data_IF_376582675993
#
_entry.id   IF_376582675993
#
_cell.length_a   1.000
_cell.length_b   1.000
_cell.length_c   1.000
_cell.angle_alpha   90.00
_cell.angle_beta   90.00
_cell.angle_gamma   90.00
#
_symmetry.space_group_name_H-M   'P 1'
#
loop_
_entity.id
_entity.type
_entity.pdbx_description
1 polymer ?
#
# COMPACT_ATOMS: atom_id res chain seq x y z
N UNK A 1 15.50 -19.17 -39.09
CA UNK A 1 15.12 -20.11 -38.40
C UNK A 1 13.81 -19.65 -38.07
N UNK A 2 12.65 -19.88 -38.81
CA UNK A 2 11.12 -19.49 -39.04
C UNK A 2 10.75 -20.39 -38.92
N UNK A 3 10.03 -21.66 -38.18
CA UNK A 3 9.17 -23.16 -38.70
C UNK A 3 8.81 -23.84 -37.57
N UNK A 4 9.43 -23.25 -36.14
CA UNK A 4 7.95 -24.17 -35.17
C UNK A 4 6.97 -23.12 -34.51
N UNK A 5 6.70 -21.83 -34.57
CA UNK A 5 6.10 -21.54 -34.24
C UNK A 5 4.22 -21.42 -35.01
N UNK A 6 4.29 -22.38 -35.47
CA UNK A 6 2.87 -22.87 -36.49
C UNK A 6 2.17 -23.70 -35.38
N UNK A 7 2.86 -24.43 -34.60
CA UNK A 7 1.79 -25.28 -33.69
C UNK A 7 1.29 -25.60 -32.37
N UNK A 8 1.70 -24.19 -31.86
CA UNK A 8 1.06 -23.95 -30.51
C UNK A 8 0.01 -23.30 -30.66
N UNK A 9 -0.73 -22.38 -31.66
CA UNK A 9 -1.52 -21.74 -32.00
C UNK A 9 -2.81 -22.06 -31.84
N UNK A 10 -2.67 -23.53 -32.57
CA UNK A 10 -4.14 -24.22 -33.03
C UNK A 10 -4.39 -25.37 -31.68
N UNK A 11 -3.60 -25.58 -30.97
CA UNK A 11 -3.66 -25.91 -29.73
C UNK A 11 -4.45 -25.54 -28.91
N UNK A 12 -3.87 -24.03 -28.48
CA UNK A 12 -4.95 -23.02 -27.40
C UNK A 12 -6.39 -22.72 -28.13
N UNK A 13 -6.47 -22.64 -29.63
CA UNK A 13 -7.74 -22.71 -30.06
C UNK A 13 -8.96 -23.43 -29.61
N UNK A 14 -8.41 -24.51 -29.38
CA UNK A 14 -9.78 -25.53 -29.27
C UNK A 14 -9.80 -25.52 -27.88
N UNK A 15 -9.11 -25.55 -26.76
CA UNK A 15 -9.21 -26.17 -25.19
C UNK A 15 -9.97 -24.75 -25.08
N UNK A 16 -9.88 -23.41 -25.57
CA UNK A 16 -10.70 -22.07 -25.07
C UNK A 16 -12.52 -22.03 -25.55
N UNK A 17 -12.50 -23.12 -26.49
CA UNK A 17 -14.07 -23.14 -27.07
C UNK A 17 -14.69 -23.68 -26.26
N UNK A 18 -14.20 -24.56 -25.45
CA UNK A 18 -15.37 -25.88 -24.72
C UNK A 18 -15.39 -24.97 -23.14
N UNK A 19 -14.74 -23.90 -23.01
CA UNK A 19 -15.59 -23.62 -21.86
C UNK A 19 -16.37 -22.00 -21.65
N UNK A 20 -16.03 -21.45 -22.82
CA UNK A 20 -17.04 -20.52 -23.15
C UNK A 20 -18.23 -20.34 -22.71
N UNK A 21 -19.20 -21.14 -22.41
CA UNK A 21 -20.56 -20.94 -22.95
C UNK A 21 -21.36 -20.55 -21.24
N UNK A 22 -20.47 -21.84 -20.17
CA UNK A 22 -21.32 -21.63 -18.91
C UNK A 22 -20.72 -20.87 -18.04
N UNK A 23 -19.21 -20.00 -17.62
CA UNK A 23 -19.28 -18.75 -17.14
C UNK A 23 -19.22 -17.40 -17.27
N UNK A 24 -19.60 -17.26 -18.89
CA UNK A 24 -20.05 -16.07 -18.81
C UNK A 24 -21.38 -15.14 -18.63
N UNK A 25 -22.20 -16.46 -17.95
CA UNK A 25 -23.79 -16.07 -17.53
C UNK A 25 -23.18 -14.99 -16.22
N UNK A 26 -22.62 -15.57 -15.42
CA UNK A 26 -22.64 -15.11 -14.06
C UNK A 26 -21.95 -14.01 -13.70
N UNK A 27 -20.43 -14.19 -14.49
CA UNK A 27 -19.78 -12.90 -14.65
C UNK A 27 -20.09 -11.44 -15.10
N UNK A 28 -21.07 -11.30 -15.96
CA UNK A 28 -21.56 -10.62 -16.85
C UNK A 28 -22.58 -9.50 -16.06
N UNK A 29 -23.60 -10.40 -14.50
CA UNK A 29 -24.37 -10.26 -13.65
C UNK A 29 -24.04 -8.99 -12.74
N UNK A 30 -22.54 -9.58 -12.31
CA UNK A 30 -21.99 -9.28 -11.25
C UNK A 30 -21.52 -7.80 -11.34
N UNK A 31 -20.99 -7.38 -12.47
CA UNK A 31 -19.90 -6.05 -13.35
C UNK A 31 -20.80 -4.82 -12.93
N UNK A 32 -21.85 -4.56 -13.09
CA UNK A 32 -22.17 -3.49 -13.11
C UNK A 32 -22.54 -3.10 -11.58
N UNK A 33 -22.65 -3.79 -10.83
CA UNK A 33 -23.05 -3.49 -9.25
C UNK A 33 -21.62 -3.28 -8.40
N UNK A 34 -20.66 -3.81 -9.14
CA UNK A 34 -19.07 -3.53 -8.60
C UNK A 34 -18.49 -2.17 -8.83
N UNK A 35 -18.24 -2.02 -10.28
CA UNK A 35 -18.29 -0.76 -10.49
C UNK A 35 -18.66 0.24 -9.98
N UNK A 36 -19.88 0.31 -9.67
CA UNK A 36 -20.93 1.69 -9.68
C UNK A 36 -20.45 1.53 -7.41
N UNK A 37 -20.65 0.64 -6.91
CA UNK A 37 -19.39 0.58 -5.63
C UNK A 37 -18.28 1.35 -5.43
N UNK A 38 -17.43 0.72 -6.27
CA UNK A 38 -16.17 0.87 -6.45
C UNK A 38 -16.03 3.09 -6.30
N UNK A 39 -16.80 3.39 -7.96
CA UNK A 39 -17.09 4.80 -8.08
C UNK A 39 -17.43 5.55 -6.71
N UNK A 40 -18.75 5.24 -5.88
CA UNK A 40 -19.12 5.42 -4.58
C UNK A 40 -18.01 5.46 -3.78
N UNK A 41 -17.44 4.67 -3.29
CA UNK A 41 -16.26 4.80 -2.52
C UNK A 41 -15.19 5.93 -3.26
N UNK A 42 -14.91 6.26 -3.99
CA UNK A 42 -13.74 6.90 -4.92
C UNK A 42 -14.82 8.35 -4.70
N UNK A 43 -15.61 8.63 -4.71
CA UNK A 43 -16.22 9.81 -4.59
C UNK A 43 -16.31 10.11 -2.71
N UNK A 44 -16.42 9.56 -2.15
CA UNK A 44 -16.64 9.60 -0.40
C UNK A 44 -15.16 9.80 -0.12
N UNK A 45 -14.53 9.08 -0.66
CA UNK A 45 -13.03 9.05 0.32
C UNK A 45 -12.73 10.83 -0.63
N UNK A 46 -12.80 10.97 -1.60
CA UNK A 46 -12.34 11.95 -2.25
C UNK A 46 -12.90 13.23 -1.37
N UNK A 47 -14.52 13.51 -1.41
CA UNK A 47 -15.30 13.92 -0.52
C UNK A 47 -14.58 14.43 0.93
N UNK A 48 -14.08 13.40 1.48
CA UNK A 48 -13.43 13.57 3.02
C UNK A 48 -12.09 14.59 2.54
N UNK A 49 -11.85 14.57 1.66
CA UNK A 49 -10.09 14.87 1.34
C UNK A 49 -10.43 16.40 0.93
N UNK A 50 -11.36 16.52 0.43
CA UNK A 50 -11.67 18.48 0.13
C UNK A 50 -12.40 19.01 0.69
N UNK A 51 -13.42 18.45 1.92
CA UNK A 51 -13.74 19.76 2.53
C UNK A 51 -13.50 20.14 4.09
N UNK A 52 -12.16 19.09 4.87
CA UNK A 52 -12.28 19.15 6.36
C UNK A 52 -12.07 20.85 6.82
N UNK A 53 -13.08 21.50 7.10
CA UNK A 53 -13.56 22.63 8.13
C UNK A 53 -13.84 21.66 9.39
N UNK A 54 -12.97 21.36 10.59
CA UNK A 54 -13.00 20.52 11.59
C UNK A 54 -13.49 21.47 12.39
N UNK A 55 -14.94 20.95 12.86
CA UNK A 55 -15.50 21.89 14.21
C UNK A 55 -14.89 20.58 15.14
N UNK A 56 -14.50 20.74 16.53
CA UNK A 56 -14.02 20.18 17.82
C UNK A 56 -14.97 19.37 18.54
N UNK A 57 -15.58 18.78 17.90
CA UNK A 57 -16.03 17.55 18.76
C UNK A 57 -14.92 16.46 19.07
N UNK A 58 -15.03 16.55 20.03
CA UNK A 58 -14.04 15.84 21.82
C UNK A 58 -13.61 14.45 21.11
N UNK A 59 -12.60 14.00 20.28
CA UNK A 59 -11.88 12.74 19.93
C UNK A 59 -11.45 12.21 20.78
N UNK A 60 -12.06 11.34 21.34
CA UNK A 60 -11.18 10.42 22.48
C UNK A 60 -9.92 9.48 21.46
N UNK A 61 -9.28 10.20 21.05
CA UNK A 61 -7.82 10.01 20.08
C UNK A 61 -7.27 8.70 20.31
N UNK A 62 -8.11 8.19 21.96
CA UNK A 62 -7.32 7.23 22.27
C UNK A 62 -7.90 5.91 22.58
N UNK A 63 -8.79 5.16 21.60
CA UNK A 63 -10.14 3.95 22.16
C UNK A 63 -10.13 3.51 21.02
N UNK A 64 -9.31 2.13 20.98
CA UNK A 64 -9.62 1.05 20.87
C UNK A 64 -8.24 0.53 20.55
N UNK A 65 -7.72 -0.55 21.57
CA UNK A 65 -6.78 -2.16 21.73
C UNK A 65 -7.36 -2.63 20.32
N UNK A 66 -6.90 -2.93 19.11
CA UNK A 66 -7.50 -3.76 18.42
C UNK A 66 -6.25 -4.48 17.86
N UNK A 67 -7.11 -5.87 16.54
CA UNK A 67 -6.42 -6.73 16.41
C UNK A 67 -4.98 -6.15 15.01
N UNK A 68 -4.02 -6.10 15.18
CA UNK A 68 -3.28 -4.97 14.39
C UNK A 68 -1.95 -5.88 13.33
N UNK A 69 -2.49 -7.11 13.56
CA UNK A 69 -1.47 -8.12 12.80
C UNK A 69 -1.19 -8.36 10.92
N UNK A 70 -2.26 -7.66 10.27
CA UNK A 70 -2.41 -7.77 9.40
C UNK A 70 -2.07 -6.33 8.74
N UNK A 71 -1.27 -5.26 9.35
CA UNK A 71 -0.80 -4.12 9.55
C UNK A 71 0.65 -4.05 9.74
N UNK A 72 1.16 -5.04 9.56
CA UNK A 72 3.10 -4.99 9.24
C UNK A 72 3.33 -4.59 7.90
N UNK A 73 3.16 -3.34 7.59
CA UNK A 73 3.36 -3.08 6.15
C UNK A 73 4.99 -2.32 6.80
N UNK A 74 5.65 -2.22 5.39
CA UNK A 74 7.11 -1.27 5.54
C UNK A 74 6.44 0.04 5.99
N UNK A 75 7.45 0.61 6.83
CA UNK A 75 7.36 1.78 7.59
C UNK A 75 6.43 2.17 8.41
N UNK A 76 5.43 1.01 8.92
CA UNK A 76 4.35 1.17 9.80
C UNK A 76 4.76 1.03 11.37
N UNK A 77 3.42 1.56 11.78
CA UNK A 77 4.15 1.93 13.44
C UNK A 77 3.92 0.32 13.57
N UNK A 78 3.38 -0.95 13.50
CA UNK A 78 3.39 -2.37 13.72
C UNK A 78 4.37 -3.19 13.80
N UNK A 79 5.13 -2.60 12.04
CA UNK A 79 6.53 -3.28 12.01
C UNK A 79 7.91 -2.48 12.85
N UNK A 80 7.81 -1.10 12.89
CA UNK A 80 8.42 -0.34 13.70
C UNK A 80 8.61 -0.93 15.62
N UNK A 81 7.65 -1.51 15.59
CA UNK A 81 7.18 -1.55 17.20
C UNK A 81 7.63 -3.28 17.25
N UNK A 82 7.59 -4.07 16.24
CA UNK A 82 7.84 -5.07 16.26
C UNK A 82 9.53 -5.84 16.54
N UNK A 83 10.11 -5.14 15.33
CA UNK A 83 11.92 -4.44 15.21
C UNK A 83 12.66 -3.94 16.77
N UNK A 84 11.44 -2.82 17.53
CA UNK A 84 12.14 -2.71 19.10
C UNK A 84 11.42 -3.80 19.48
N UNK A 85 10.89 -4.22 19.81
CA UNK A 85 10.50 -5.53 20.47
C UNK A 85 11.79 -6.85 20.15
N UNK A 86 12.50 -6.84 19.16
CA UNK A 86 13.22 -7.66 18.71
C UNK A 86 14.33 -7.06 19.32
N UNK A 87 15.09 -6.08 19.72
CA UNK A 87 15.75 -5.86 20.65
C UNK A 87 15.94 -6.15 22.59
N UNK A 88 15.12 -6.18 22.46
CA UNK A 88 14.61 -6.50 24.23
C UNK A 88 14.25 -8.38 24.10
N UNK A 89 14.65 -8.66 22.95
CA UNK A 89 14.22 -10.25 23.05
C UNK A 89 12.83 -10.74 23.08
N UNK A 90 11.88 -10.07 22.77
CA UNK A 90 10.45 -10.26 23.05
C UNK A 90 10.03 -10.91 21.78
N UNK A 91 10.46 -10.33 20.54
CA UNK A 91 10.51 -10.95 19.32
C UNK A 91 11.43 -12.14 19.19
N UNK A 92 11.05 -12.74 18.20
CA UNK A 92 12.53 -13.53 17.37
C UNK A 92 13.44 -13.18 16.82
N UNK A 93 14.52 -13.22 16.76
CA UNK A 93 15.80 -12.58 15.90
C UNK A 93 15.23 -13.08 14.27
N UNK A 94 14.80 -12.15 13.36
CA UNK A 94 14.50 -11.85 11.95
C UNK A 94 15.64 -10.56 11.44
N UNK A 95 16.02 -11.29 10.13
CA UNK A 95 16.87 -10.62 9.22
C UNK A 95 16.01 -8.98 8.46
N UNK A 96 15.86 -7.45 9.23
CA UNK A 96 14.91 -6.90 8.56
C UNK A 96 15.17 -6.47 7.05
N UNK A 97 15.28 -7.35 6.62
CA UNK A 97 16.47 -7.19 5.23
C UNK A 97 15.70 -7.20 4.06
N UNK A 98 14.53 -7.56 4.03
CA UNK A 98 13.39 -7.49 3.33
C UNK A 98 12.09 -7.34 4.06
N UNK A 99 11.64 -6.27 3.79
CA UNK A 99 10.41 -6.09 4.68
C UNK A 99 9.21 -6.52 4.00
N UNK A 100 9.01 -7.21 3.31
CA UNK A 100 6.96 -7.57 2.57
C UNK A 100 7.10 -8.70 2.88
N UNK A 101 6.82 -8.50 4.66
CA UNK A 101 6.46 -10.01 5.23
C UNK A 101 5.07 -11.13 4.69
N UNK A 102 4.71 -12.30 4.57
CA UNK A 102 3.62 -12.86 4.52
C UNK A 102 3.29 -12.75 5.69
N UNK A 103 1.64 -12.93 5.82
CA UNK A 103 1.15 -13.35 6.68
C UNK A 103 1.26 -14.41 7.78
N UNK A 104 2.04 -15.59 6.78
CA UNK A 104 2.77 -16.49 8.14
C UNK A 104 4.23 -16.20 8.31
N UNK A 105 4.89 -15.40 8.07
CA UNK A 105 5.84 -14.57 8.47
C UNK A 105 5.71 -13.24 9.61
N UNK A 106 4.82 -12.63 9.20
CA UNK A 106 4.58 -11.81 10.42
C UNK A 106 4.27 -12.79 11.38
N UNK A 107 2.81 -13.69 11.50
CA UNK A 107 2.79 -14.29 12.49
C UNK A 107 3.93 -15.02 13.08
N UNK A 108 5.10 -15.22 12.68
CA UNK A 108 6.67 -15.81 13.13
C UNK A 108 7.26 -14.67 14.07
N UNK A 109 6.92 -13.34 13.85
CA UNK A 109 7.05 -12.07 14.19
C UNK A 109 6.45 -11.79 15.37
N UNK A 110 5.41 -12.03 15.51
CA UNK A 110 4.61 -11.87 16.78
C UNK A 110 5.17 -12.06 18.15
N UNK A 111 4.91 -11.34 19.62
CA UNK A 111 5.47 -11.67 20.14
C UNK A 111 4.91 -12.79 21.31
N UNK A 112 5.47 -13.93 21.89
CA UNK A 112 4.93 -15.24 22.28
C UNK A 112 4.18 -14.85 24.04
N UNK A 113 4.00 -13.78 24.13
CA UNK A 113 3.36 -13.70 25.25
C UNK A 113 2.84 -12.12 25.28
N UNK A 114 2.52 -11.40 26.33
CA UNK A 114 1.96 -9.99 26.65
C UNK A 114 2.73 -9.25 27.35
N UNK A 115 3.97 -9.43 27.40
CA UNK A 115 4.82 -8.61 28.63
C UNK A 115 5.89 -7.95 27.12
N UNK A 116 5.02 -7.08 27.01
CA UNK A 116 5.51 -6.12 26.59
C UNK A 116 5.47 -4.46 26.61
N UNK A 117 5.56 -3.49 26.55
CA UNK A 117 5.07 -2.31 26.78
C UNK A 117 3.49 -1.44 26.40
N UNK A 118 3.30 -1.92 25.05
CA UNK A 118 2.03 -1.77 24.36
C UNK A 118 0.91 -2.89 24.28
N UNK A 119 1.02 -3.88 24.79
CA UNK A 119 0.27 -4.86 24.98
C UNK A 119 -0.96 -4.61 25.34
N UNK A 120 -1.60 -3.58 26.09
CA UNK A 120 -3.08 -3.05 26.32
C UNK A 120 -3.19 -2.22 25.01
N UNK A 121 -2.40 -1.69 23.77
CA UNK A 121 -2.73 -1.06 23.20
C UNK A 121 -2.53 -1.90 21.81
N UNK A 122 -1.98 -2.74 21.71
CA UNK A 122 -1.25 -3.71 20.39
C UNK A 122 -1.92 -5.17 20.20
N UNK A 123 -3.40 -5.81 20.29
CA UNK A 123 -2.92 -7.48 20.23
C UNK A 123 -2.38 -8.05 19.34
N UNK A 124 -1.47 -8.03 19.69
CA UNK A 124 -0.49 -8.87 18.18
C UNK A 124 -0.39 -10.45 19.32
N UNK A 125 -1.27 -11.40 18.38
CA UNK A 125 -1.53 -12.63 18.79
C UNK A 125 -1.21 -13.31 17.54
N UNK A 126 -0.40 -14.56 17.71
CA UNK A 126 -0.24 -15.46 16.89
C UNK A 126 -1.40 -16.79 16.78
N UNK A 127 -2.05 -17.14 15.78
CA UNK A 127 -3.16 -17.90 15.65
C UNK A 127 -2.99 -19.27 15.37
N UNK A 128 -3.79 -20.11 15.63
CA UNK A 128 -4.01 -21.64 15.01
C UNK A 128 -3.88 -21.54 13.38
N UNK A 129 -3.13 -22.52 12.90
CA UNK A 129 -3.14 -22.38 12.03
C UNK A 129 -4.53 -23.40 10.81
N UNK A 130 -5.34 -22.78 9.72
CA UNK A 130 -5.92 -22.98 8.74
C UNK A 130 -7.54 -22.77 9.11
N UNK A 131 -7.65 -21.54 9.95
CA UNK A 131 -8.93 -20.66 9.64
C UNK A 131 -8.94 -20.04 9.49
N UNK A 132 -10.34 -19.70 8.51
CA UNK A 132 -10.82 -18.63 7.91
C UNK A 132 -10.57 -17.41 8.48
N UNK A 133 -10.48 -16.34 7.98
CA UNK A 133 -10.53 -15.17 9.03
C UNK A 133 -10.58 -13.93 8.29
N UNK A 134 -10.89 -12.98 8.19
CA UNK A 134 -11.52 -12.05 8.26
C UNK A 134 -10.93 -10.77 9.25
N UNK A 135 -10.09 -9.63 9.21
CA UNK A 135 -9.66 -8.68 10.10
C UNK A 135 -10.09 -7.27 9.10
N UNK A 136 -10.07 -5.63 10.13
CA UNK A 136 -10.18 -4.53 9.36
C UNK A 136 -9.06 -4.54 9.70
N UNK A 137 -8.27 -3.42 8.89
CA UNK A 137 -6.97 -2.39 8.83
C UNK A 137 -7.43 -0.87 9.26
N UNK A 138 -7.18 -0.24 10.38
CA UNK A 138 -7.59 0.58 11.49
C UNK A 138 -7.94 1.42 10.16
N UNK A 139 -8.37 2.95 9.93
CA UNK A 139 -8.46 3.86 9.06
C UNK A 139 -7.24 4.58 9.55
N UNK A 140 -6.48 5.17 8.80
CA UNK A 140 -5.18 6.26 9.19
C UNK A 140 -5.77 7.68 8.56
N UNK A 141 -5.93 8.63 9.28
CA UNK A 141 -5.42 9.82 8.29
C UNK A 141 -4.13 10.60 8.87
N UNK A 142 -3.46 11.35 7.84
CA UNK A 142 -2.01 11.73 8.09
C UNK A 142 -2.26 13.43 7.30
N UNK A 143 -1.44 14.33 7.82
CA UNK A 143 -1.30 15.68 7.78
C UNK A 143 -0.19 15.88 7.46
N UNK A 144 0.47 16.41 6.22
CA UNK A 144 1.62 16.92 5.94
C UNK A 144 1.93 18.43 5.50
N UNK A 145 2.87 18.94 6.02
CA UNK A 145 2.56 20.33 5.77
C UNK A 145 4.56 20.61 5.34
N UNK A 146 4.56 21.50 4.10
CA UNK A 146 5.53 21.38 3.37
C UNK A 146 5.68 23.35 3.07
N UNK A 147 6.57 23.73 3.84
CA UNK A 147 6.46 25.31 3.72
C UNK A 147 7.46 25.73 3.08
N UNK A 148 8.06 25.41 2.08
CA UNK A 148 9.38 25.94 1.01
C UNK A 148 9.30 25.11 -0.26
N UNK A 149 9.38 23.93 0.15
CA UNK A 149 9.20 22.84 -1.79
C UNK A 149 8.90 21.72 -1.10
N UNK A 150 8.54 20.39 -2.18
CA UNK A 150 8.04 19.47 -2.03
C UNK A 150 9.38 18.50 -1.01
N UNK A 151 8.67 18.01 -0.17
CA UNK A 151 9.56 16.96 1.03
C UNK A 151 9.11 15.95 1.63
N UNK A 152 9.11 14.47 1.29
CA UNK A 152 8.87 13.37 1.80
C UNK A 152 9.94 12.54 2.40
N UNK A 153 9.53 11.54 2.59
CA UNK A 153 10.22 10.38 2.99
C UNK A 153 9.78 9.03 3.40
N UNK A 154 9.98 8.05 2.12
CA UNK A 154 9.77 6.84 2.20
C UNK A 154 7.96 6.28 2.33
N UNK A 155 7.05 7.56 1.64
CA UNK A 155 5.31 7.63 1.79
C UNK A 155 5.36 6.90 0.67
N UNK A 156 5.56 5.76 -0.21
CA UNK A 156 4.88 4.93 -1.01
C UNK A 156 4.19 5.51 -1.84
N UNK A 157 3.10 5.46 -2.01
CA UNK A 157 2.03 6.63 -3.14
C UNK A 157 1.85 8.02 -3.38
N UNK A 158 2.26 8.59 -1.83
CA UNK A 158 1.67 9.61 -1.39
C UNK A 158 3.07 10.52 -2.32
N UNK A 159 2.42 11.52 -2.69
CA UNK A 159 3.07 12.83 -3.31
C UNK A 159 2.88 14.04 -1.90
N UNK A 160 3.96 14.62 -1.49
CA UNK A 160 4.13 15.76 -0.10
C UNK A 160 4.56 17.14 -1.14
N UNK A 161 3.65 17.79 -1.94
CA UNK A 161 3.89 18.57 -2.25
C UNK A 161 3.97 19.88 -1.86
N UNK A 162 4.29 21.09 -1.72
CA UNK A 162 4.63 22.60 -0.94
C UNK A 162 3.60 22.62 -0.47
N UNK A 163 2.76 23.41 0.77
CA UNK A 163 1.41 23.46 1.34
C UNK A 163 1.00 22.08 2.38
N UNK A 164 0.00 22.34 2.19
CA UNK A 164 -0.98 20.87 2.92
C UNK A 164 -1.40 19.85 1.91
N UNK A 165 -0.79 18.87 2.48
CA UNK A 165 -1.04 17.51 2.10
C UNK A 165 -1.66 16.62 3.14
N UNK A 166 -3.17 15.72 2.74
CA UNK A 166 -3.83 15.00 3.58
C UNK A 166 -4.04 14.06 2.54
N UNK A 167 -3.49 13.07 3.77
CA UNK A 167 -3.66 11.27 3.35
C UNK A 167 -5.03 10.95 4.68
N UNK A 168 -5.48 9.98 3.67
CA UNK A 168 -6.53 8.85 4.34
C UNK A 168 -6.49 7.38 3.72
N UNK A 169 -6.36 6.55 4.75
CA UNK A 169 -6.14 4.90 4.36
C UNK A 169 -7.84 4.38 5.11
N UNK A 170 -7.86 3.37 4.54
CA UNK A 170 -8.70 1.99 5.12
C UNK A 170 -8.56 0.91 4.48
N UNK A 171 -8.42 -0.17 5.64
CA UNK A 171 -8.89 -1.52 4.54
C UNK A 171 -9.17 -2.64 5.58
N UNK A 172 -8.97 -4.34 4.43
CA UNK A 172 -9.38 -5.13 5.28
C UNK A 172 -8.61 -6.35 4.82
N UNK A 173 -8.14 -7.38 5.85
CA UNK A 173 -7.54 -8.12 5.43
C UNK A 173 -8.14 -10.19 5.31
N UNK A 174 -8.09 -10.68 4.41
CA UNK A 174 -8.55 -11.88 4.92
C UNK A 174 -8.00 -13.14 4.42
N UNK A 175 -7.96 -14.01 5.12
CA UNK A 175 -7.00 -15.42 5.11
C UNK A 175 -7.87 -16.67 5.12
N UNK A 176 -7.43 -17.75 4.00
CA UNK A 176 -7.57 -18.92 3.97
C UNK A 176 -6.79 -19.69 3.34
N UNK A 177 -6.38 -20.34 4.73
CA UNK A 177 -5.06 -21.52 4.95
C UNK A 177 -3.85 -20.93 4.25
N UNK A 178 -3.53 -21.16 2.74
CA UNK A 178 -1.99 -20.96 2.07
C UNK A 178 -2.31 -19.13 1.39
N UNK A 179 -3.72 -19.24 1.37
CA UNK A 179 -4.03 -17.78 0.54
C UNK A 179 -4.89 -16.50 1.67
N UNK A 180 -4.29 -15.44 1.08
CA UNK A 180 -4.54 -14.25 1.55
C UNK A 180 -4.43 -13.17 0.73
N UNK A 181 -5.38 -12.27 1.49
CA UNK A 181 -5.90 -10.78 0.60
C UNK A 181 -5.99 -9.82 1.04
N UNK A 182 -4.97 -9.01 1.06
CA UNK A 182 -5.06 -7.34 1.94
C UNK A 182 -5.62 -6.31 0.59
N UNK A 183 -6.86 -5.64 1.00
CA UNK A 183 -7.27 -4.77 0.24
C UNK A 183 -7.11 -3.48 1.86
N UNK A 184 -5.66 -2.77 1.13
CA UNK A 184 -5.85 -1.46 1.46
C UNK A 184 -5.13 -0.10 1.23
N UNK A 185 -6.12 0.47 0.70
CA UNK A 185 -6.41 1.64 -0.57
C UNK A 185 -6.45 2.90 0.41
N UNK A 186 -4.93 3.59 -0.30
CA UNK A 186 -5.06 5.28 -0.14
C UNK A 186 -5.57 5.98 -0.89
N UNK A 187 -6.03 7.03 -0.13
CA UNK A 187 -5.77 8.82 -1.32
C UNK A 187 -5.12 9.63 -0.58
N UNK A 188 -4.84 10.72 -1.33
CA UNK A 188 -4.08 11.88 -0.87
C UNK A 188 -4.89 12.68 -1.68
N UNK A 189 -4.19 14.30 -0.92
CA UNK A 189 -4.36 15.42 -1.81
C UNK A 189 -3.39 16.46 -1.64
N UNK A 190 -2.46 16.62 -2.24
CA UNK A 190 -1.51 18.06 -1.96
C UNK A 190 -2.25 18.56 -2.92
N UNK A 191 -2.40 20.10 -1.67
CA UNK A 191 -2.25 21.28 -2.30
C UNK A 191 -1.48 21.95 -3.43
N UNK A 192 -0.21 21.17 -3.26
CA UNK A 192 1.13 21.77 -4.64
C UNK A 192 1.03 22.83 -4.84
N UNK A 193 1.08 23.81 -3.79
CA UNK A 193 1.40 25.34 -4.05
C UNK A 193 2.54 25.82 -4.84
N UNK A 194 2.46 26.66 -5.66
CA UNK A 194 3.86 27.45 -6.00
C UNK A 194 4.72 27.51 -5.25
N UNK A 195 6.13 27.45 -6.22
CA UNK A 195 7.27 27.55 -5.46
C UNK A 195 8.22 27.60 -6.92
N UNK A 196 9.49 27.93 -6.64
CA UNK A 196 10.27 28.47 -7.61
C UNK A 196 11.18 27.27 -8.07
N UNK A 197 10.81 26.63 -9.41
CA UNK A 197 11.42 25.39 -9.55
C UNK A 197 12.67 26.37 -10.61
N UNK A 198 13.67 25.19 -11.11
CA UNK A 198 14.77 25.54 -11.82
C UNK A 198 14.24 25.32 -13.33
N UNK A 199 14.51 25.79 -14.00
CA UNK A 199 14.33 26.18 -15.55
C UNK A 199 15.49 24.97 -15.95
N UNK A 200 14.50 23.62 -16.51
CA UNK A 200 14.62 22.76 -17.01
C UNK A 200 15.28 22.42 -18.87
N UNK A 201 14.32 24.12 -19.61
CA UNK A 201 14.41 24.34 -20.80
C UNK A 201 13.52 23.93 -21.74
N UNK A 202 12.61 22.76 -20.84
CA UNK A 202 11.55 22.84 -21.92
C UNK A 202 10.04 23.63 -21.66
N UNK A 203 9.04 23.38 -22.30
CA UNK A 203 7.62 24.13 -22.00
C UNK A 203 7.01 22.95 -22.41
N UNK A 204 5.28 23.58 -21.77
CA UNK A 204 4.39 22.76 -21.72
C UNK A 204 3.82 22.05 -20.24
N UNK A 205 3.54 20.46 -20.67
CA UNK A 205 3.62 19.85 -19.29
C UNK A 205 4.72 19.76 -18.76
N UNK A 206 6.13 19.62 -19.26
CA UNK A 206 7.46 19.27 -18.83
C UNK A 206 7.95 20.15 -18.19
N UNK A 207 8.01 21.50 -18.12
CA UNK A 207 8.05 22.78 -17.32
C UNK A 207 8.75 22.33 -16.10
N UNK A 208 7.53 21.28 -15.34
CA UNK A 208 7.43 20.45 -14.13
C UNK A 208 8.85 19.44 -13.97
N UNK A 209 9.30 18.89 -15.06
CA UNK A 209 10.15 17.19 -14.98
C UNK A 209 11.25 18.11 -14.27
N UNK A 210 12.47 16.56 -14.11
CA UNK A 210 13.58 17.25 -13.32
C UNK A 210 14.24 18.33 -14.15
N UNK A 211 15.09 18.94 -13.47
CA UNK A 211 16.16 20.30 -13.56
C UNK A 211 17.05 19.69 -14.25
N UNK A 212 17.60 18.33 -14.44
CA UNK A 212 18.71 18.34 -14.96
C UNK A 212 18.73 16.57 -16.19
N UNK A 213 18.24 15.70 -15.74
CA UNK A 213 17.14 14.99 -16.13
C UNK A 213 16.19 14.86 -16.75
N UNK A 214 15.14 15.57 -17.21
CA UNK A 214 14.09 15.88 -17.70
C UNK A 214 13.07 14.90 -18.43
N UNK A 215 14.41 14.06 -18.88
CA UNK A 215 13.67 12.99 -20.04
C UNK A 215 14.08 11.82 -19.73
N UNK A 216 14.50 11.63 -18.52
CA UNK A 216 15.61 10.34 -18.62
C UNK A 216 15.01 9.49 -16.97
N UNK A 217 14.49 10.87 -16.38
CA UNK A 217 14.33 9.80 -14.92
C UNK A 217 12.67 10.68 -14.28
N UNK A 218 11.88 9.96 -13.82
CA UNK A 218 10.42 10.29 -13.34
C UNK A 218 10.03 10.80 -11.78
N UNK A 219 10.92 12.03 -11.72
CA UNK A 219 11.60 12.65 -10.50
C UNK A 219 10.77 14.08 -11.14
N UNK A 220 9.68 14.79 -10.78
CA UNK A 220 9.52 16.23 -11.09
C UNK A 220 9.31 17.02 -9.84
N UNK A 221 9.96 18.24 -10.54
CA UNK A 221 10.20 19.26 -9.53
C UNK A 221 8.95 19.42 -8.81
N UNK A 222 7.47 19.41 -9.39
CA UNK A 222 5.87 19.21 -8.82
C UNK A 222 4.99 18.59 -10.18
N UNK A 223 4.07 18.21 -9.44
CA UNK A 223 3.08 17.35 -10.52
C UNK A 223 2.08 18.40 -11.00
N UNK A 224 2.59 19.41 -12.11
CA UNK A 224 1.55 20.06 -12.44
C UNK A 224 1.30 21.31 -12.16
N UNK A 225 0.82 22.51 -12.03
CA UNK A 225 0.08 24.11 -11.31
C UNK A 225 -0.65 24.03 -10.32
N UNK A 226 -1.50 22.76 -10.62
CA UNK A 226 -2.78 22.59 -9.79
C UNK A 226 -2.67 21.41 -8.46
N UNK A 227 -3.56 21.81 -7.79
CA UNK A 227 -3.59 20.81 -6.37
C UNK A 227 -3.74 18.90 -7.36
N UNK A 228 -2.84 17.84 -6.76
CA UNK A 228 -2.71 16.76 -7.24
C UNK A 228 -3.16 15.71 -6.12
N UNK A 229 -3.97 14.97 -6.31
CA UNK A 229 -4.80 14.49 -5.69
C UNK A 229 -4.78 12.34 -6.55
N UNK A 230 -5.01 11.53 -5.73
CA UNK A 230 -4.83 10.40 -6.38
C UNK A 230 -5.26 9.56 -5.60
N UNK A 231 -6.27 8.20 -5.67
CA UNK A 231 -6.67 7.08 -5.08
C UNK A 231 -5.32 5.86 -5.46
N UNK A 232 -4.95 5.21 -4.92
CA UNK A 232 -4.14 4.49 -4.69
C UNK A 232 -4.49 3.07 -4.05
N UNK A 233 -4.19 2.18 -4.68
CA UNK A 233 -4.40 0.35 -4.18
C UNK A 233 -3.76 0.43 -2.49
N UNK A 234 -2.45 1.33 -2.66
CA UNK A 234 -2.08 0.66 -1.36
C UNK A 234 -1.00 0.06 -1.09
N UNK A 235 -1.41 -0.62 0.28
CA UNK A 235 -0.65 -1.67 0.62
C UNK A 235 -1.21 -2.76 0.60
N UNK A 236 -1.89 -3.35 -0.75
CA UNK A 236 -3.00 -4.66 -1.27
C UNK A 236 -2.29 -5.40 -1.82
N UNK A 237 -2.53 -6.86 -1.30
CA UNK A 237 -1.71 -8.09 -1.95
C UNK A 237 -2.81 -8.90 -2.09
N UNK A 238 -2.73 -9.52 -3.13
CA UNK A 238 -3.19 -11.03 -3.42
C UNK A 238 -2.11 -12.24 -3.42
N UNK A 239 -1.92 -12.99 -2.87
CA UNK A 239 -0.75 -14.43 -2.37
C UNK A 239 -0.94 -15.29 -1.97
N UNK A 240 -0.63 -16.39 -2.92
CA UNK A 240 -0.25 -17.94 -1.94
C UNK A 240 1.10 -18.18 -1.69
N UNK A 241 0.79 -18.16 -0.25
CA UNK A 241 1.62 -18.68 0.32
C UNK A 241 2.50 -20.66 0.72
N UNK A 242 3.05 -20.61 -0.40
CA UNK A 242 3.56 -22.71 -0.14
C UNK A 242 4.97 -22.71 0.41
N UNK A 243 5.23 -24.44 1.04
CA UNK A 243 6.58 -24.04 1.35
C UNK A 243 7.98 -23.82 0.60
N UNK A 244 8.40 -23.13 1.08
CA UNK A 244 9.46 -22.54 0.09
C UNK A 244 9.32 -21.20 -0.87
N UNK A 245 7.87 -21.17 -1.29
CA UNK A 245 7.85 -20.16 -2.25
C UNK A 245 6.24 -19.43 -1.82
N UNK A 246 6.51 -18.03 -2.58
CA UNK A 246 5.23 -17.69 -2.71
C UNK A 246 4.80 -17.40 -3.95
N UNK A 247 3.37 -17.09 -4.45
CA UNK A 247 3.47 -15.95 -5.70
C UNK A 247 1.98 -15.13 -5.39
N UNK A 248 2.37 -14.42 -5.75
CA UNK A 248 1.02 -12.92 -5.63
C UNK A 248 0.96 -11.69 -6.13
N UNK A 249 -0.05 -11.43 -6.56
CA UNK A 249 -0.08 -9.70 -7.20
C UNK A 249 0.37 -8.90 -5.88
N UNK A 250 0.73 -7.32 -5.54
CA UNK A 250 1.14 -6.80 -4.89
C UNK A 250 0.90 -5.03 -5.48
N UNK A 251 0.30 -4.16 -5.29
CA UNK A 251 1.04 -2.98 -4.91
C UNK A 251 1.55 -2.52 -3.56
N UNK A 252 2.03 -3.68 -2.48
CA UNK A 252 2.45 -3.24 -1.14
C UNK A 252 3.78 -2.76 -1.23
N UNK A 253 4.26 -1.99 -0.59
CA UNK A 253 5.66 -1.15 -0.59
C UNK A 253 6.42 -2.13 -0.29
N UNK A 254 8.22 -2.11 -0.51
CA UNK A 254 8.24 -3.21 -0.57
C UNK A 254 9.92 -2.18 -0.01
N UNK A 255 10.80 -2.72 1.00
CA UNK A 255 12.34 -2.74 1.30
C UNK A 255 13.08 -3.49 1.65
N UNK A 256 14.21 -3.48 0.53
CA UNK A 256 15.42 -4.37 0.44
C UNK A 256 16.59 -3.77 0.94
N UNK A 257 16.97 -3.95 1.91
CA UNK A 257 18.08 -3.41 2.51
C UNK A 257 18.28 -3.64 4.24
N UNK A 258 19.43 -3.42 5.05
CA UNK A 258 19.35 -3.20 6.34
C UNK A 258 19.09 -1.60 6.80
N UNK A 259 19.03 -0.79 6.01
CA UNK A 259 18.83 0.69 6.40
C UNK A 259 17.85 0.87 6.78
N UNK A 260 17.53 1.59 7.64
CA UNK A 260 16.02 2.13 8.16
C UNK A 260 15.24 2.92 7.26
N UNK A 261 16.00 3.92 6.76
CA UNK A 261 14.98 5.25 5.75
C UNK A 261 15.24 4.67 4.41
N UNK A 262 16.59 5.11 3.78
CA UNK A 262 17.11 4.85 2.55
C UNK A 262 17.71 3.83 2.36
N UNK A 263 17.11 2.38 2.01
CA UNK A 263 17.87 1.50 1.53
C UNK A 263 18.58 1.35 -0.19
N UNK A 264 19.76 0.93 0.12
CA UNK A 264 20.87 1.34 -1.55
C UNK A 264 19.81 0.17 -2.34
N UNK A 265 19.18 -0.86 -2.62
CA UNK A 265 18.43 -1.89 -3.11
C UNK A 265 17.61 -1.50 -4.06
N UNK A 266 16.43 -1.46 -2.82
CA UNK A 266 14.89 -0.94 -3.37
C UNK A 266 14.23 -0.14 -1.84
N UNK A 267 13.64 0.86 -1.83
CA UNK A 267 12.68 1.45 -1.10
C UNK A 267 11.52 2.04 -1.28
N UNK A 268 11.00 2.22 -0.50
CA UNK A 268 9.11 2.51 -0.67
C UNK A 268 9.03 4.46 -0.46
N UNK A 269 10.28 5.28 -1.41
CA UNK A 269 9.92 6.58 -1.72
C UNK A 269 9.42 6.96 -2.90
N UNK A 270 8.55 5.55 -3.88
CA UNK A 270 8.01 5.48 -4.49
C UNK A 270 6.91 4.31 -4.75
N UNK A 271 5.61 4.28 -5.71
CA UNK A 271 4.97 3.33 -5.72
C UNK A 271 5.53 2.02 -6.75
#
# INVERSE_FOLDING_TARGET
>A
MEAEVYWLDKAFATIFRATRSSCNALILSMMPRFTRSLQSICLLLSGLVSGGVFLPNGSSAQAAGGEVRDEVFVNSEIENYLRLLQLTGAVAPYPWSIRSFSPGEADRLLPRDSVHPWAGRYALRAEESGSFRVALIRPGFETIYNSAFPYGANDGAVWAGRGLTTVAGVGAAARLGPVSLTLAPIAFRAQNAEFEIANNGLEGRLIFADSWMPDRIDQPQRFGSEPYARLDPGQSTLRVDLPGVAIGLSTANQHWGPAADHPILLGNNAP
#
